data_IF_178951906519
#
_entry.id   IF_178951906519
#
_cell.length_a   1.000
_cell.length_b   1.000
_cell.length_c   1.000
_cell.angle_alpha   90.00
_cell.angle_beta   90.00
_cell.angle_gamma   90.00
#
_symmetry.space_group_name_H-M   'P 1'
#
loop_
_entity.id
_entity.type
_entity.pdbx_description
1 polymer ?
#
# COMPACT_ATOMS: atom_id res chain seq x y z
N UNK A 1 11.30 4.45 -2.43
CA UNK A 1 10.87 3.05 -2.57
C UNK A 1 9.89 2.78 -3.52
N UNK A 2 8.86 3.97 -3.51
CA UNK A 2 7.49 3.36 -4.23
C UNK A 2 7.72 3.88 -5.51
N UNK A 3 8.44 5.29 -5.39
CA UNK A 3 8.35 5.96 -6.83
C UNK A 3 9.16 4.87 -7.71
N UNK A 4 10.42 4.25 -7.43
CA UNK A 4 10.62 3.09 -8.51
C UNK A 4 10.45 1.57 -8.51
N UNK A 5 9.59 1.18 -7.09
CA UNK A 5 9.88 -0.55 -7.17
C UNK A 5 8.32 -0.33 -7.33
N UNK A 6 7.23 0.34 -7.33
CA UNK A 6 5.64 0.54 -7.83
C UNK A 6 4.88 0.18 -6.26
N UNK A 7 3.82 0.56 -5.76
CA UNK A 7 2.85 0.08 -5.22
C UNK A 7 2.41 -1.15 -5.14
N UNK A 8 2.49 -2.07 -6.27
CA UNK A 8 2.33 -3.59 -6.34
C UNK A 8 3.67 -4.49 -6.19
N UNK A 9 4.56 -3.71 -5.76
CA UNK A 9 5.83 -4.36 -5.38
C UNK A 9 7.00 -4.75 -6.96
N UNK A 10 6.16 -4.48 -8.00
CA UNK A 10 6.49 -5.42 -9.06
C UNK A 10 7.40 -4.30 -10.30
N UNK A 11 7.73 -2.80 -9.99
CA UNK A 11 8.77 -1.91 -10.38
C UNK A 11 8.53 -2.01 -11.65
N UNK A 12 9.25 -2.11 -12.79
CA UNK A 12 9.55 -2.30 -14.26
C UNK A 12 8.83 -3.12 -14.85
N UNK A 13 7.99 -4.71 -13.93
CA UNK A 13 7.54 -5.45 -14.81
C UNK A 13 5.74 -5.74 -13.96
N UNK A 14 5.97 -4.29 -13.22
CA UNK A 14 4.72 -4.01 -12.81
C UNK A 14 3.48 -2.81 -13.15
N UNK A 15 2.51 -2.36 -12.42
CA UNK A 15 2.44 -0.92 -12.72
C UNK A 15 3.70 0.16 -13.20
N UNK A 16 4.20 0.35 -12.94
CA UNK A 16 5.38 1.42 -13.55
C UNK A 16 6.41 0.17 -14.34
N UNK A 17 6.03 -0.33 -15.15
CA UNK A 17 6.16 -0.20 -16.52
C UNK A 17 6.06 0.46 -17.57
N UNK A 18 5.16 1.23 -17.40
CA UNK A 18 5.23 2.52 -18.11
C UNK A 18 4.49 4.03 -17.77
N UNK A 19 4.56 4.78 -18.14
CA UNK A 19 3.47 6.17 -17.60
C UNK A 19 4.62 6.97 -16.75
N UNK A 20 4.34 7.83 -15.99
CA UNK A 20 4.77 8.98 -15.37
C UNK A 20 6.33 8.53 -14.08
N UNK A 21 5.92 7.01 -14.02
CA UNK A 21 6.43 6.52 -12.79
C UNK A 21 7.44 5.85 -13.63
N UNK A 22 7.46 5.30 -15.00
CA UNK A 22 8.52 4.27 -15.62
C UNK A 22 9.94 5.14 -15.43
N UNK A 23 10.29 3.80 -14.28
CA UNK A 23 12.17 4.01 -14.24
C UNK A 23 12.89 3.27 -14.61
N UNK A 24 12.52 1.44 -15.54
CA UNK A 24 13.29 0.71 -15.25
C UNK A 24 13.66 -0.28 -14.37
N UNK A 25 13.53 0.23 -13.11
CA UNK A 25 13.82 -0.44 -12.14
C UNK A 25 12.92 -1.38 -11.33
N UNK A 26 13.50 -2.61 -10.85
CA UNK A 26 13.28 -4.16 -10.57
C UNK A 26 12.03 -3.46 -9.81
N UNK A 27 11.11 -4.27 -9.11
CA UNK A 27 10.21 -4.83 -8.65
C UNK A 27 11.04 -5.18 -6.91
N UNK A 28 10.52 -4.99 -6.42
CA UNK A 28 10.65 -5.29 -4.44
C UNK A 28 10.05 -7.43 -4.45
N UNK A 29 8.83 -7.38 -4.78
CA UNK A 29 8.78 -8.61 -4.85
C UNK A 29 9.36 -9.63 -5.19
N UNK A 30 9.57 -10.76 -3.85
CA UNK A 30 10.50 -11.99 -4.51
C UNK A 30 11.83 -12.15 -3.99
N UNK A 31 12.24 -11.16 -3.57
CA UNK A 31 13.91 -10.90 -2.90
C UNK A 31 13.47 -11.79 -1.85
N UNK A 32 15.08 -12.56 -2.44
CA UNK A 32 15.24 -13.65 -1.34
C UNK A 32 16.06 -13.76 -0.42
N UNK A 33 17.11 -12.65 -0.45
CA UNK A 33 18.28 -12.87 0.13
C UNK A 33 18.24 -12.22 1.84
N UNK A 34 19.29 -11.94 2.67
CA UNK A 34 19.05 -11.81 3.87
C UNK A 34 18.85 -10.07 3.94
N UNK A 35 18.59 -10.38 5.28
CA UNK A 35 18.25 -8.18 6.06
C UNK A 35 19.57 -7.76 5.90
N UNK A 36 20.94 -8.56 6.07
CA UNK A 36 22.02 -7.86 6.23
C UNK A 36 22.33 -7.29 4.85
N UNK A 37 21.86 -7.80 3.92
CA UNK A 37 22.53 -7.86 2.34
C UNK A 37 21.39 -6.50 1.75
N UNK A 38 20.22 -6.30 2.45
CA UNK A 38 19.21 -5.68 2.15
C UNK A 38 19.87 -4.51 2.58
N UNK A 39 20.11 -4.37 4.05
CA UNK A 39 20.51 -3.08 4.29
C UNK A 39 21.80 -2.37 3.78
N UNK A 40 22.94 -3.36 3.60
CA UNK A 40 23.97 -2.67 2.85
C UNK A 40 23.38 -2.41 1.16
N UNK A 41 22.47 -2.85 0.29
CA UNK A 41 21.64 -2.23 -0.38
C UNK A 41 21.19 -0.91 -0.37
N UNK A 42 20.31 -0.47 0.54
CA UNK A 42 19.59 0.36 1.01
C UNK A 42 21.33 1.72 1.45
N UNK A 43 21.81 1.19 1.60
CA UNK A 43 23.54 2.13 1.72
C UNK A 43 23.94 2.48 0.81
N UNK A 44 24.20 1.55 0.10
CA UNK A 44 25.13 1.78 -1.09
C UNK A 44 24.39 2.90 -2.09
N UNK A 45 25.53 2.71 -3.21
CA UNK A 45 25.60 4.18 -3.79
C UNK A 45 23.80 4.29 -4.85
N UNK A 46 23.07 3.09 -4.87
CA UNK A 46 22.27 2.79 -5.60
C UNK A 46 20.68 3.87 -4.98
N UNK A 47 21.06 3.79 -3.80
CA UNK A 47 20.33 4.51 -2.52
C UNK A 47 20.51 5.39 -2.16
N UNK A 48 21.58 5.38 -1.62
CA UNK A 48 22.32 6.40 -0.66
C UNK A 48 21.53 6.73 0.36
N UNK A 49 21.03 5.92 0.82
CA UNK A 49 20.12 6.25 2.45
C UNK A 49 21.61 6.68 3.93
N UNK A 50 21.91 7.35 3.94
CA UNK A 50 23.00 7.57 4.67
C UNK A 50 22.01 7.59 6.26
N UNK A 51 22.72 7.53 7.04
CA UNK A 51 22.44 7.52 8.94
C UNK A 51 21.84 8.96 9.21
N UNK A 52 21.96 10.20 8.43
CA UNK A 52 21.25 11.32 8.25
C UNK A 52 19.74 11.66 8.10
N UNK A 53 19.73 10.48 7.00
CA UNK A 53 18.35 10.54 6.30
C UNK A 53 17.53 9.63 6.97
N UNK A 54 17.88 8.33 7.32
CA UNK A 54 16.91 6.94 7.47
C UNK A 54 18.20 6.37 8.35
N UNK A 55 17.84 6.83 10.05
CA UNK A 55 18.84 5.83 11.21
C UNK A 55 18.66 4.22 11.03
N UNK A 56 20.34 4.00 10.90
CA UNK A 56 20.14 2.42 11.26
C UNK A 56 19.35 1.43 11.64
N UNK A 57 18.28 1.56 12.23
CA UNK A 57 17.52 1.31 13.10
C UNK A 57 16.14 1.01 12.20
N UNK A 58 15.76 2.31 11.42
CA UNK A 58 14.84 1.99 10.48
C UNK A 58 15.28 1.33 8.89
N UNK A 59 16.88 1.85 9.13
CA UNK A 59 16.67 0.50 7.66
C UNK A 59 16.80 -0.98 7.83
N UNK A 60 17.14 -1.38 9.65
CA UNK A 60 16.71 -2.49 10.01
C UNK A 60 15.02 -3.13 9.48
N UNK A 61 14.06 -2.19 9.97
CA UNK A 61 12.68 -2.16 9.50
C UNK A 61 12.30 -2.27 8.37
N UNK A 62 13.05 -1.45 7.46
CA UNK A 62 12.71 -1.63 6.03
C UNK A 62 13.35 -3.05 5.62
N UNK A 63 14.24 -3.30 5.87
CA UNK A 63 15.12 -4.40 5.47
C UNK A 63 14.40 -5.80 6.26
N UNK A 64 13.87 -6.22 7.08
CA UNK A 64 12.85 -7.15 7.61
C UNK A 64 11.35 -6.99 6.69
N UNK A 65 11.13 -5.88 6.76
CA UNK A 65 10.19 -5.85 5.65
C UNK A 65 10.01 -6.16 4.11
N UNK A 66 11.27 -5.44 3.60
CA UNK A 66 11.34 -6.67 2.21
C UNK A 66 11.62 -8.11 2.24
N UNK A 67 12.21 -8.64 3.33
CA UNK A 67 12.85 -9.83 3.48
C UNK A 67 11.53 -11.16 3.61
N UNK A 68 10.36 -10.42 4.38
CA UNK A 68 9.06 -11.05 5.00
C UNK A 68 8.12 -10.30 5.17
N UNK A 69 7.64 -8.81 5.47
CA UNK A 69 6.59 -8.34 5.32
C UNK A 69 5.92 -8.54 3.76
N UNK A 70 6.38 -8.60 2.78
CA UNK A 70 5.55 -8.52 1.76
C UNK A 70 4.41 -9.35 2.00
N UNK A 71 3.38 -8.98 0.66
CA UNK A 71 2.23 -9.64 0.42
C UNK A 71 2.19 -9.42 -1.01
N UNK A 72 2.19 -10.46 -1.77
CA UNK A 72 1.83 -10.55 -3.10
C UNK A 72 0.53 -10.12 -3.61
N UNK A 73 0.32 -8.32 -3.47
CA UNK A 73 -1.11 -7.91 -3.84
C UNK A 73 -1.94 -8.26 -5.21
N UNK A 74 -1.00 -9.02 -6.16
CA UNK A 74 -1.31 -9.24 -7.61
C UNK A 74 -1.93 -10.63 -7.36
N UNK A 75 -1.92 -11.31 -6.52
CA UNK A 75 -2.76 -12.66 -6.04
C UNK A 75 -4.09 -12.30 -5.47
N UNK A 76 -4.42 -11.04 -5.50
CA UNK A 76 -5.78 -11.01 -4.76
C UNK A 76 -6.25 -9.74 -5.57
N UNK A 77 -5.63 -8.87 -6.09
CA UNK A 77 -6.29 -7.66 -7.29
C UNK A 77 -5.55 -8.16 -8.33
N UNK A 78 -6.56 -8.29 -9.20
CA UNK A 78 -6.36 -8.26 -10.84
C UNK A 78 -5.64 -7.38 -11.47
N UNK A 79 -4.71 -7.18 -12.09
CA UNK A 79 -3.12 -6.78 -12.61
C UNK A 79 -4.28 -5.70 -13.74
N UNK A 80 -4.98 -6.21 -14.59
CA UNK A 80 -5.38 -5.28 -15.92
C UNK A 80 -6.40 -4.40 -15.45
N UNK A 81 -7.41 -5.09 -14.59
CA UNK A 81 -8.74 -3.99 -13.83
C UNK A 81 -8.86 -3.39 -12.89
N UNK A 82 -7.54 -3.76 -12.02
CA UNK A 82 -7.91 -3.60 -10.60
C UNK A 82 -8.43 -4.42 -9.67
N UNK A 83 -9.38 -4.90 -10.25
CA UNK A 83 -10.85 -5.97 -9.22
C UNK A 83 -9.78 -6.49 -7.96
N UNK A 84 -10.88 -6.58 -6.93
CA UNK A 84 -10.25 -6.98 -5.94
C UNK A 84 -10.94 -8.54 -5.24
N UNK A 85 -10.45 -9.16 -5.63
CA UNK A 85 -10.80 -10.81 -4.47
C UNK A 85 -11.22 -10.70 -3.10
N UNK A 86 -12.37 -10.14 -2.81
CA UNK A 86 -12.95 -9.83 -0.95
C UNK A 86 -13.96 -9.99 -1.16
N UNK A 87 -14.69 -10.08 -0.26
CA UNK A 87 -16.04 -10.28 0.50
C UNK A 87 -16.28 -9.04 1.15
N UNK A 88 -17.25 -8.10 0.15
CA UNK A 88 -17.93 -7.15 0.68
C UNK A 88 -18.84 -6.76 1.71
N UNK A 89 -19.32 -7.41 2.15
CA UNK A 89 -20.38 -7.95 3.70
C UNK A 89 -19.24 -8.43 4.60
N UNK A 90 -18.11 -9.03 4.57
CA UNK A 90 -17.27 -9.30 5.76
C UNK A 90 -16.10 -7.29 6.15
N UNK A 91 -15.81 -7.05 4.79
CA UNK A 91 -15.20 -5.56 4.29
C UNK A 91 -16.29 -5.11 5.17
N UNK A 92 -17.36 -4.71 4.92
CA UNK A 92 -18.48 -3.90 6.04
C UNK A 92 -17.95 -3.90 6.95
N UNK A 93 -17.79 -4.84 7.83
CA UNK A 93 -18.46 -5.00 9.40
C UNK A 93 -17.23 -4.79 9.90
N UNK A 94 -15.71 -5.07 9.06
CA UNK A 94 -14.84 -4.44 9.71
C UNK A 94 -14.60 -2.78 9.70
N UNK A 95 -14.93 -2.21 8.35
CA UNK A 95 -14.37 -1.06 8.29
C UNK A 95 -15.42 -0.27 8.87
N UNK A 96 -16.98 -1.00 9.09
CA UNK A 96 -17.87 -0.17 10.05
C UNK A 96 -17.38 0.17 11.80
N UNK A 97 -16.87 -1.08 12.08
CA UNK A 97 -16.38 -1.35 13.17
C UNK A 97 -14.96 -0.61 13.64
N UNK A 98 -14.20 -0.41 12.67
CA UNK A 98 -12.91 0.01 12.62
C UNK A 98 -12.33 1.12 12.04
N UNK A 99 -12.76 1.34 10.65
CA UNK A 99 -12.38 2.51 10.15
C UNK A 99 -13.34 3.72 10.05
N UNK A 100 -14.50 3.58 10.05
CA UNK A 100 -15.46 4.82 10.09
C UNK A 100 -15.73 5.67 10.99
N UNK A 101 -14.44 5.77 11.95
CA UNK A 101 -15.15 6.47 13.08
C UNK A 101 -13.61 8.02 13.01
N UNK A 102 -13.00 7.60 11.60
CA UNK A 102 -12.08 8.45 11.01
C UNK A 102 -12.88 8.75 9.70
N UNK A 103 -12.95 7.31 8.90
CA UNK A 103 -13.48 8.16 7.73
C UNK A 103 -14.56 7.83 7.08
N UNK A 104 -15.74 8.25 8.33
CA UNK A 104 -17.53 8.37 8.10
C UNK A 104 -17.67 6.94 7.68
N UNK A 105 -19.38 6.86 8.11
CA UNK A 105 -19.62 5.04 7.78
C UNK A 105 -20.19 5.58 6.08
N UNK A 106 -20.38 6.72 5.33
CA UNK A 106 -20.60 7.11 3.85
C UNK A 106 -18.65 6.55 3.36
N UNK A 107 -17.57 6.64 3.84
CA UNK A 107 -16.12 7.22 3.51
C UNK A 107 -16.07 8.73 3.19
N UNK A 108 -17.03 9.58 3.62
CA UNK A 108 -16.39 10.73 3.06
C UNK A 108 -16.41 11.55 4.06
N UNK A 109 -15.62 11.46 5.35
CA UNK A 109 -15.60 12.29 6.19
C UNK A 109 -13.89 13.32 6.16
N UNK A 110 -12.76 12.27 5.23
CA UNK A 110 -11.81 12.81 5.04
C UNK A 110 -12.06 12.69 3.32
N UNK A 111 -11.57 14.24 2.71
CA UNK A 111 -11.39 15.19 1.54
C UNK A 111 -10.23 15.45 1.17
N UNK A 112 -9.29 14.69 0.38
CA UNK A 112 -7.85 14.70 0.39
C UNK A 112 -7.69 15.72 -1.01
N UNK A 113 -8.82 15.75 -1.96
CA UNK A 113 -9.30 16.76 -2.92
C UNK A 113 -9.62 18.19 -2.17
N UNK A 114 -10.03 18.90 -3.56
CA UNK A 114 -10.94 19.89 -3.32
C UNK A 114 -12.49 20.07 -3.18
N UNK A 115 -13.01 21.03 -3.31
CA UNK A 115 -14.31 21.11 -3.07
C UNK A 115 -15.50 20.94 -4.56
N UNK A 116 -14.58 21.13 -5.77
CA UNK A 116 -14.74 21.08 -6.94
C UNK A 116 -14.53 19.45 -7.45
N UNK A 117 -13.31 19.26 -6.66
CA UNK A 117 -12.94 17.16 -7.25
C UNK A 117 -12.77 17.08 -5.94
N UNK A 118 -13.67 16.43 -5.04
CA UNK A 118 -13.06 15.63 -3.81
C UNK A 118 -12.68 14.31 -4.01
N UNK A 119 -11.93 13.91 -3.08
CA UNK A 119 -10.82 12.69 -3.73
C UNK A 119 -11.23 11.96 -1.83
N UNK A 120 -12.01 10.60 -1.81
CA UNK A 120 -12.42 10.28 -0.60
C UNK A 120 -11.63 8.67 -1.05
N UNK A 121 -12.07 7.52 0.25
CA UNK A 121 -11.79 6.69 0.36
C UNK A 121 -12.05 5.82 -0.75
N UNK A 122 -13.31 5.75 -1.25
CA UNK A 122 -14.31 5.56 -2.50
C UNK A 122 -12.93 5.65 -3.67
N UNK A 123 -12.70 7.43 -3.72
CA UNK A 123 -11.92 7.48 -4.79
C UNK A 123 -10.52 7.12 -4.71
N UNK A 124 -9.52 7.02 -4.07
CA UNK A 124 -8.40 6.51 -3.64
C UNK A 124 -8.17 5.10 -3.63
N UNK A 125 -9.06 3.98 -3.97
CA UNK A 125 -9.63 2.91 -3.79
C UNK A 125 -10.21 2.75 -5.03
N UNK A 126 -10.50 3.18 -5.48
CA UNK A 126 -10.69 2.69 -7.24
C UNK A 126 -9.68 3.21 -8.30
N UNK A 127 -8.63 4.50 -7.84
CA UNK A 127 -7.56 4.72 -8.65
C UNK A 127 -6.36 4.00 -8.55
N UNK A 128 -6.13 3.84 -7.15
CA UNK A 128 -4.79 2.99 -7.23
C UNK A 128 -5.22 1.68 -6.24
N UNK A 129 -5.57 0.54 -5.87
CA UNK A 129 -6.33 -0.61 -5.33
C UNK A 129 -5.00 -1.25 -4.23
N UNK A 130 -3.58 -0.81 -5.21
CA UNK A 130 -2.63 -1.67 -4.52
C UNK A 130 -1.74 -0.93 -3.40
N UNK A 131 -2.09 0.74 -3.70
CA UNK A 131 -1.52 1.70 -2.49
C UNK A 131 -2.11 1.65 -1.65
N UNK A 132 -3.74 1.82 -1.77
CA UNK A 132 -4.88 1.52 -0.56
C UNK A 132 -4.50 -0.04 0.46
N UNK A 133 -4.11 -0.89 -0.41
CA UNK A 133 -3.93 -1.73 0.27
C UNK A 133 -2.67 -1.95 1.33
N UNK A 134 -2.12 -1.24 0.67
CA UNK A 134 -0.40 -1.06 1.52
C UNK A 134 -1.32 -0.38 2.31
N UNK A 135 -1.63 0.89 2.81
CA UNK A 135 -1.98 1.51 3.92
C UNK A 135 -2.49 0.46 4.48
N UNK A 136 -4.05 0.07 3.95
CA UNK A 136 -5.07 -1.07 5.09
C UNK A 136 -4.12 -1.90 6.26
N UNK A 137 -3.03 -2.59 5.14
CA UNK A 137 -1.95 -3.65 5.75
C UNK A 137 -1.10 -2.49 6.98
N UNK A 138 -0.28 -1.58 6.42
CA UNK A 138 0.85 -0.97 7.02
C UNK A 138 0.59 0.35 7.70
N UNK A 139 -0.66 1.05 7.71
CA UNK A 139 -1.00 2.26 8.30
C UNK A 139 -0.74 3.42 7.19
N UNK A 140 -0.96 4.62 7.23
CA UNK A 140 -0.46 5.90 6.82
C UNK A 140 0.49 6.59 7.54
N UNK A 141 1.76 7.07 7.35
CA UNK A 141 2.43 8.03 7.96
C UNK A 141 1.93 9.13 8.35
N UNK A 142 2.75 10.13 9.39
CA UNK A 142 1.86 10.80 10.05
C UNK A 142 0.82 11.38 10.66
N UNK A 143 -0.24 10.09 10.48
CA UNK A 143 -1.68 10.02 11.32
C UNK A 143 -2.01 8.82 12.00
N UNK A 144 -2.38 8.75 12.52
CA UNK A 144 -2.62 8.37 13.68
C UNK A 144 -3.88 6.84 12.80
N UNK A 145 -3.52 6.59 11.76
CA UNK A 145 -4.61 5.36 10.93
C UNK A 145 -4.01 4.27 11.70
N UNK A 146 -4.86 3.17 11.79
CA UNK A 146 -4.70 1.86 12.37
C UNK A 146 -4.28 0.73 11.14
N UNK A 147 -3.68 0.23 11.56
CA UNK A 147 -2.95 -1.03 10.58
C UNK A 147 -3.94 -2.55 10.89
N UNK A 148 -4.04 -2.72 9.96
CA UNK A 148 -4.64 -4.32 9.69
C UNK A 148 -3.44 -5.82 9.94
N UNK A 149 -2.27 -5.32 10.19
CA UNK A 149 -0.94 -5.64 9.88
C UNK A 149 -0.69 -7.63 11.01
N UNK A 150 -1.70 -6.66 12.17
CA UNK A 150 -1.64 -8.54 13.29
C UNK A 150 -2.78 -9.10 12.46
N UNK A 151 -3.90 -9.08 11.68
CA UNK A 151 -4.69 -10.00 10.99
C UNK A 151 -4.24 -10.44 9.58
N UNK A 152 -5.21 -11.79 9.29
CA UNK A 152 -4.84 -12.23 8.14
C UNK A 152 -4.78 -11.47 6.78
N UNK A 153 -4.35 -10.75 5.55
CA UNK A 153 -4.35 -10.57 4.20
C UNK A 153 -5.72 -10.39 3.77
N UNK A 154 -6.51 -11.63 3.98
CA UNK A 154 -7.93 -11.57 3.81
C UNK A 154 -8.62 -10.31 4.31
N UNK A 155 -8.29 -9.79 5.72
CA UNK A 155 -9.34 -8.91 6.59
C UNK A 155 -9.17 -7.75 5.86
N UNK A 156 -8.01 -7.27 5.29
CA UNK A 156 -7.66 -5.93 4.40
C UNK A 156 -7.62 -5.91 3.04
N UNK A 157 -7.60 -7.22 2.10
CA UNK A 157 -8.45 -7.49 1.16
C UNK A 157 -10.37 -7.31 1.26
N UNK A 158 -10.73 -8.16 2.10
CA UNK A 158 -11.78 -7.82 2.37
C UNK A 158 -12.74 -5.84 2.74
N UNK A 159 -11.79 -5.08 3.02
CA UNK A 159 -12.02 -4.00 3.69
C UNK A 159 -12.04 -3.20 2.10
N UNK A 160 -10.87 -3.58 1.38
CA UNK A 160 -10.39 -3.15 0.06
C UNK A 160 -11.67 -3.06 -1.28
N UNK A 161 -11.85 -4.09 -1.22
CA UNK A 161 -13.23 -4.35 -1.74
C UNK A 161 -14.81 -3.86 -1.74
N UNK A 162 -14.56 -3.98 -0.07
CA UNK A 162 -15.97 -3.09 0.18
C UNK A 162 -15.81 -1.46 0.20
N UNK A 163 -14.65 -0.74 0.74
CA UNK A 163 -13.98 0.91 0.12
C UNK A 163 -14.59 0.65 -1.02
N UNK A 164 -14.14 0.39 -2.33
CA UNK A 164 -14.57 0.96 -3.77
C UNK A 164 -15.86 0.89 -4.10
N UNK A 165 -16.76 0.31 -3.33
CA UNK A 165 -18.35 0.42 -3.28
C UNK A 165 -18.81 1.61 -2.92
N UNK A 166 -17.54 2.53 -2.11
CA UNK A 166 -18.20 3.63 -1.88
C UNK A 166 -18.10 4.90 -2.47
N UNK A 167 -18.65 6.01 -2.12
CA UNK A 167 -18.78 7.34 -3.11
C UNK A 167 -17.26 7.92 -3.53
N UNK A 168 -16.60 8.18 -4.61
CA UNK A 168 -16.27 8.74 -5.43
C UNK A 168 -16.11 10.03 -5.29
N UNK A 169 -16.67 10.77 -5.28
CA UNK A 169 -17.74 12.08 -5.39
C UNK A 169 -18.77 12.46 -4.71
#
# INVERSE_FOLDING_TARGET
CKSCHGWDYRGAEGKYASGSYQTGITGVMGYSGDAAALEALLRSPSHGFGDDMIPQEQVQYIAAFLAGGLSDMNAVIDFDTGDVAGDTNNGQAIFQTTCAACHGFDGRALNWGDADEPGYIGTEANANPWEVLHKIRNGHPGVEMISLRAFELQSAVNVLAYIRTLPEK
#
